data_IF_466529287469
#
_entry.id   IF_466529287469
#
_cell.length_a   1.000
_cell.length_b   1.000
_cell.length_c   1.000
_cell.angle_alpha   90.00
_cell.angle_beta   90.00
_cell.angle_gamma   90.00
#
_symmetry.space_group_name_H-M   'P 1'
#
loop_
_entity.id
_entity.type
_entity.pdbx_description
1 polymer ?
#
# COMPACT_ATOMS: atom_id res chain seq x y z
N UNK A 1 13.74 67.74 -42.35
CA UNK A 1 13.23 67.39 -42.99
C UNK A 1 11.57 66.71 -42.84
N UNK A 2 10.88 67.03 -42.96
CA UNK A 2 9.82 67.12 -43.53
C UNK A 2 9.57 65.34 -44.05
N UNK A 3 7.97 64.74 -43.71
CA UNK A 3 7.00 64.39 -44.08
C UNK A 3 6.31 63.42 -43.29
N UNK A 4 5.00 63.50 -43.27
CA UNK A 4 3.88 64.03 -44.12
C UNK A 4 2.75 62.41 -44.19
N UNK A 5 1.71 62.80 -43.63
CA UNK A 5 0.52 62.34 -43.88
C UNK A 5 -0.04 60.57 -44.05
N UNK A 6 -0.95 60.52 -43.28
CA UNK A 6 -2.47 59.94 -43.37
C UNK A 6 -2.22 58.35 -44.03
N UNK A 7 -3.20 57.58 -43.52
CA UNK A 7 -4.22 56.74 -44.35
C UNK A 7 -4.96 56.06 -42.37
N UNK A 8 -5.89 56.04 -42.18
CA UNK A 8 -7.17 55.80 -42.34
C UNK A 8 -7.57 54.16 -43.06
N UNK A 9 -7.66 53.37 -42.05
CA UNK A 9 -9.06 52.21 -42.61
C UNK A 9 -9.02 51.65 -40.94
N UNK A 10 -10.70 51.45 -40.30
CA UNK A 10 -10.76 50.48 -39.04
C UNK A 10 -11.49 49.20 -39.89
N UNK A 11 -11.75 48.45 -38.94
CA UNK A 11 -12.10 47.19 -39.31
C UNK A 11 -11.02 46.09 -39.54
N UNK A 12 -11.05 45.65 -38.16
CA UNK A 12 -10.91 43.84 -37.99
C UNK A 12 -11.27 43.34 -36.43
N UNK A 13 -12.60 43.10 -36.01
CA UNK A 13 -13.44 42.66 -36.45
C UNK A 13 -12.32 41.02 -35.40
N UNK A 14 -12.92 40.83 -34.59
CA UNK A 14 -12.81 39.51 -33.79
C UNK A 14 -11.59 38.44 -33.41
N UNK A 15 -10.70 38.24 -32.32
CA UNK A 15 -11.92 36.92 -31.72
C UNK A 15 -11.87 36.80 -30.43
N UNK A 16 -13.04 37.29 -29.87
CA UNK A 16 -13.59 35.94 -29.37
C UNK A 16 -12.49 35.06 -27.89
N UNK A 17 -12.66 35.83 -26.78
CA UNK A 17 -12.42 35.81 -25.89
C UNK A 17 -12.64 33.60 -24.89
N UNK A 18 -12.12 33.14 -25.52
CA UNK A 18 -11.77 31.85 -24.92
C UNK A 18 -11.84 31.79 -23.51
N UNK A 19 -13.43 31.30 -23.18
CA UNK A 19 -13.63 31.04 -22.11
C UNK A 19 -12.93 29.64 -21.33
N UNK A 20 -11.49 29.41 -21.53
CA UNK A 20 -11.11 28.14 -21.22
C UNK A 20 -11.82 27.96 -19.86
N UNK A 21 -12.79 26.89 -19.40
CA UNK A 21 -13.64 26.71 -18.35
C UNK A 21 -12.11 25.49 -18.09
N UNK A 22 -11.44 25.91 -16.66
CA UNK A 22 -11.11 25.04 -15.85
C UNK A 22 -11.48 23.59 -15.77
N UNK A 23 -10.71 22.29 -16.65
CA UNK A 23 -11.61 21.70 -15.80
C UNK A 23 -11.87 21.21 -14.21
N UNK A 24 -12.83 20.67 -14.02
CA UNK A 24 -13.69 20.84 -12.35
C UNK A 24 -12.54 19.83 -11.98
N UNK A 25 -11.60 20.00 -10.76
CA UNK A 25 -11.45 18.83 -9.90
C UNK A 25 -12.27 18.07 -9.63
N UNK A 26 -12.52 16.83 -9.71
CA UNK A 26 -13.66 16.17 -9.61
C UNK A 26 -12.94 15.33 -8.07
N UNK A 27 -14.21 15.04 -7.17
CA UNK A 27 -13.47 14.56 -6.32
C UNK A 27 -13.42 12.85 -6.33
N UNK A 28 -12.02 13.07 -6.11
CA UNK A 28 -11.26 11.67 -6.47
C UNK A 28 -12.36 10.29 -6.54
N UNK A 29 -12.13 9.43 -7.00
CA UNK A 29 -13.69 8.64 -7.73
C UNK A 29 -12.85 7.37 -6.83
N UNK A 30 -12.58 7.34 -5.51
CA UNK A 30 -12.00 6.20 -4.81
C UNK A 30 -12.97 4.94 -4.54
N UNK A 31 -14.06 4.45 -4.66
CA UNK A 31 -14.87 4.17 -4.98
C UNK A 31 -14.73 2.75 -6.12
N UNK A 32 -14.33 3.57 -7.26
CA UNK A 32 -14.10 2.67 -8.42
C UNK A 32 -12.20 1.93 -8.42
N UNK A 33 -11.67 2.77 -7.43
CA UNK A 33 -10.14 2.38 -7.56
C UNK A 33 -10.62 1.14 -6.49
N UNK A 34 -11.43 1.39 -5.58
CA UNK A 34 -11.77 0.22 -4.52
C UNK A 34 -12.23 -1.02 -4.74
N UNK A 35 -13.39 -0.59 -6.08
CA UNK A 35 -13.70 -1.99 -6.75
C UNK A 35 -12.74 -2.42 -7.98
N UNK A 36 -11.61 -1.96 -8.21
CA UNK A 36 -10.25 -2.43 -9.05
C UNK A 36 -10.06 -3.75 -8.51
N UNK A 37 -9.65 -2.89 -7.13
CA UNK A 37 -8.72 -3.30 -6.08
C UNK A 37 -9.36 -5.02 -5.25
N UNK A 38 -10.66 -5.01 -4.97
CA UNK A 38 -11.78 -5.87 -4.21
C UNK A 38 -11.79 -6.99 -5.94
N UNK A 39 -12.12 -6.80 -7.27
CA UNK A 39 -11.75 -7.60 -7.89
C UNK A 39 -10.61 -8.28 -8.77
N UNK A 40 -9.32 -7.83 -8.09
CA UNK A 40 -8.56 -8.64 -8.23
C UNK A 40 -8.39 -9.92 -7.23
N UNK A 41 -7.50 -11.02 -7.63
CA UNK A 41 -7.51 -12.17 -6.93
C UNK A 41 -5.72 -11.78 -6.53
N UNK A 42 -5.79 -12.98 -5.48
CA UNK A 42 -4.58 -13.09 -4.07
C UNK A 42 -3.88 -12.70 -4.66
N UNK A 43 -3.14 -13.17 -5.80
CA UNK A 43 -1.86 -13.39 -6.35
C UNK A 43 -1.56 -11.51 -7.13
N UNK A 44 -2.53 -11.71 -7.80
CA UNK A 44 -2.71 -9.89 -8.41
C UNK A 44 -2.45 -8.72 -7.64
N UNK A 45 -3.33 -8.92 -6.07
CA UNK A 45 -3.03 -7.75 -4.96
C UNK A 45 -1.48 -8.05 -4.16
N UNK A 46 -0.81 -9.30 -3.98
CA UNK A 46 0.53 -9.37 -4.12
C UNK A 46 1.49 -8.93 -4.74
N UNK A 47 1.48 -9.32 -5.91
CA UNK A 47 2.23 -8.31 -7.46
C UNK A 47 2.31 -7.36 -6.76
N UNK A 48 1.09 -6.41 -7.15
CA UNK A 48 0.91 -5.17 -7.05
C UNK A 48 1.52 -4.35 -5.73
N UNK A 49 1.59 -5.22 -4.71
CA UNK A 49 1.96 -5.03 -3.01
C UNK A 49 3.83 -4.75 -3.39
N UNK A 50 3.66 -5.79 -4.11
CA UNK A 50 5.57 -5.87 -4.59
C UNK A 50 6.26 -5.09 -5.14
N UNK A 51 5.35 -4.61 -6.41
CA UNK A 51 5.79 -4.18 -7.63
C UNK A 51 5.75 -2.53 -6.93
N UNK A 52 4.80 -2.24 -6.03
CA UNK A 52 4.43 -0.66 -5.13
C UNK A 52 5.51 -0.40 -4.71
N UNK A 53 6.65 -1.32 -4.38
CA UNK A 53 7.29 -1.13 -2.68
C UNK A 53 8.68 0.28 -3.28
N UNK A 54 8.69 -0.09 -4.87
CA UNK A 54 9.65 0.84 -5.37
C UNK A 54 9.17 2.26 -5.49
N UNK A 55 8.15 2.42 -5.43
CA UNK A 55 7.91 3.69 -5.71
C UNK A 55 7.04 3.47 -4.22
N UNK A 56 7.37 3.46 -3.21
CA UNK A 56 7.22 3.89 -2.03
C UNK A 56 5.70 3.82 -1.51
N UNK A 57 5.14 2.89 -2.27
CA UNK A 57 3.82 2.40 -2.05
C UNK A 57 2.72 3.33 -2.36
N UNK A 58 3.07 4.50 -3.30
CA UNK A 58 2.42 5.84 -3.62
C UNK A 58 0.99 5.49 -4.44
N UNK A 59 1.14 3.94 -5.59
CA UNK A 59 -0.15 3.48 -5.75
C UNK A 59 -1.27 2.62 -5.41
N UNK A 60 -0.56 2.52 -4.28
CA UNK A 60 -1.25 1.56 -3.06
C UNK A 60 -2.28 2.09 -1.90
N UNK A 61 -1.45 3.72 -1.69
CA UNK A 61 -1.69 4.44 -0.60
C UNK A 61 -2.92 5.22 -0.67
N UNK A 62 -3.79 4.75 0.56
CA UNK A 62 -5.61 4.79 0.43
C UNK A 62 -5.58 6.36 1.42
N UNK A 63 -6.48 6.62 2.33
CA UNK A 63 -6.79 7.82 2.85
C UNK A 63 -5.72 7.56 4.12
N UNK A 64 -5.33 9.66 4.21
CA UNK A 64 -3.94 9.39 5.00
C UNK A 64 -4.97 9.80 6.24
N UNK A 65 -3.88 8.20 7.22
CA UNK A 65 -4.32 8.53 8.81
C UNK A 65 -3.28 8.72 9.94
N UNK A 66 -2.26 9.85 9.26
CA UNK A 66 -1.24 9.81 10.21
C UNK A 66 -1.44 11.01 11.04
N UNK A 67 -0.42 10.73 12.34
CA UNK A 67 -0.69 11.40 13.41
C UNK A 67 0.57 12.41 13.21
N UNK A 68 0.91 13.35 14.48
CA UNK A 68 1.99 13.75 14.37
C UNK A 68 3.27 12.91 14.62
N UNK A 69 3.22 12.16 15.29
CA UNK A 69 4.60 11.10 15.51
C UNK A 69 4.91 9.99 14.10
N UNK A 70 4.01 9.54 13.49
CA UNK A 70 3.76 8.27 12.50
C UNK A 70 2.90 9.12 11.26
N UNK A 71 3.72 8.71 9.71
CA UNK A 71 3.05 8.88 8.74
C UNK A 71 2.50 7.02 8.50
N UNK A 72 1.21 7.30 8.04
CA UNK A 72 0.28 6.26 7.77
C UNK A 72 -0.67 6.56 7.03
N UNK A 73 -1.02 5.44 6.06
CA UNK A 73 -2.15 5.41 4.72
C UNK A 73 -2.96 4.65 4.96
N UNK A 74 -4.24 4.09 5.36
CA UNK A 74 -4.82 3.27 5.01
C UNK A 74 -4.33 2.45 3.71
N UNK A 75 -4.68 1.05 3.27
CA UNK A 75 -4.22 0.36 2.53
C UNK A 75 -5.28 0.25 0.88
N UNK A 76 -5.28 0.88 -0.19
CA UNK A 76 -6.55 0.44 -1.34
C UNK A 76 -6.16 -1.17 -1.40
N UNK A 77 -5.45 -1.55 -1.41
CA UNK A 77 -5.50 -3.35 -1.24
C UNK A 77 -5.04 -4.30 -0.37
N UNK A 78 -5.88 -4.54 0.25
CA UNK A 78 -5.91 -6.17 0.78
C UNK A 78 -5.19 -7.34 0.59
N UNK A 79 -4.03 -7.89 0.06
CA UNK A 79 -3.81 -9.33 0.26
C UNK A 79 -4.38 -10.54 0.67
N UNK A 80 -4.27 -9.71 2.30
CA UNK A 80 -5.13 -10.60 3.38
C UNK A 80 -5.49 -9.55 4.44
N UNK A 81 -6.78 -10.32 4.77
CA UNK A 81 -7.37 -9.88 5.52
C UNK A 81 -7.74 -8.43 5.24
N UNK A 82 -8.40 -7.68 5.88
CA UNK A 82 -8.48 -6.18 6.27
C UNK A 82 -8.37 -4.88 6.61
N UNK A 83 -8.30 -3.87 6.28
CA UNK A 83 -7.62 -2.80 7.32
C UNK A 83 -6.40 -2.53 6.79
N UNK A 84 -5.48 -3.08 6.72
CA UNK A 84 -4.09 -2.72 6.08
C UNK A 84 -3.44 -1.72 5.45
N UNK A 85 -2.43 -1.60 5.87
CA UNK A 85 -1.81 -0.05 6.01
C UNK A 85 -0.70 0.33 5.41
N UNK A 86 -0.11 1.12 4.29
CA UNK A 86 1.04 1.70 4.45
C UNK A 86 1.90 2.64 5.69
N UNK A 87 2.82 2.37 6.13
CA UNK A 87 3.62 2.86 7.36
C UNK A 87 5.04 3.65 6.52
N UNK A 88 5.20 5.06 6.72
CA UNK A 88 5.92 5.80 6.50
C UNK A 88 7.13 5.54 7.57
N UNK A 89 8.43 4.56 7.32
CA UNK A 89 9.37 5.09 8.50
C UNK A 89 10.62 5.86 8.12
N UNK A 90 11.23 6.51 8.75
CA UNK A 90 12.29 7.66 8.66
C UNK A 90 11.97 7.82 7.25
N UNK A 91 12.91 8.59 6.72
CA UNK A 91 12.61 9.85 5.68
C UNK A 91 12.98 9.23 4.25
N UNK A 92 12.79 7.69 3.85
CA UNK A 92 12.66 6.99 2.99
C UNK A 92 11.97 5.74 2.71
N UNK A 93 12.08 4.99 3.79
CA UNK A 93 11.78 4.14 3.92
C UNK A 93 10.09 3.48 4.43
N UNK A 94 9.21 2.86 3.47
CA UNK A 94 7.78 2.57 3.54
C UNK A 94 7.84 1.22 3.44
N UNK A 95 7.03 0.81 4.05
CA UNK A 95 6.47 -0.96 4.43
C UNK A 95 5.32 -0.98 4.17
N UNK A 96 4.17 -2.04 3.89
CA UNK A 96 2.95 -2.36 3.82
C UNK A 96 2.72 -3.05 5.15
N UNK A 97 1.73 -3.01 5.39
CA UNK A 97 1.81 -3.78 6.90
C UNK A 97 -0.09 -4.37 7.28
N UNK A 98 -0.52 -5.55 7.50
CA UNK A 98 -1.55 -6.08 7.74
C UNK A 98 -1.63 -6.45 9.11
N UNK A 99 -2.38 -6.06 9.82
CA UNK A 99 -2.39 -6.57 11.33
C UNK A 99 -3.32 -6.97 11.62
N UNK A 100 -4.10 -8.26 12.01
CA UNK A 100 -5.05 -9.04 12.72
C UNK A 100 -5.37 -9.43 13.73
N UNK A 101 -5.60 -9.39 15.09
CA UNK A 101 -5.97 -9.52 16.22
C UNK A 101 -7.05 -11.19 16.28
N UNK A 102 -6.81 -12.60 17.04
CA UNK A 102 -7.45 -13.38 17.17
C UNK A 102 -7.81 -13.09 17.99
N UNK A 103 -8.87 -14.05 17.93
CA UNK A 103 -9.54 -14.36 19.98
C UNK A 103 -8.60 -15.36 20.65
N UNK A 104 -8.22 -16.20 19.91
CA UNK A 104 -7.64 -17.43 20.41
C UNK A 104 -6.34 -17.98 19.81
N UNK A 105 -5.37 -18.77 20.25
CA UNK A 105 -4.56 -19.29 19.02
C UNK A 105 -4.96 -20.05 18.06
N UNK A 106 -6.09 -21.01 17.82
CA UNK A 106 -6.83 -21.95 16.99
C UNK A 106 -6.99 -21.11 16.06
N UNK A 107 -8.04 -19.75 15.84
CA UNK A 107 -8.15 -19.10 15.23
C UNK A 107 -7.16 -18.54 14.36
N UNK A 108 -6.08 -18.02 14.91
CA UNK A 108 -4.83 -17.24 14.32
C UNK A 108 -4.49 -18.41 14.03
N UNK A 109 -4.61 -19.85 14.14
CA UNK A 109 -3.29 -20.67 13.13
C UNK A 109 -4.39 -21.04 12.17
N UNK A 110 -5.42 -20.80 11.59
CA UNK A 110 -6.44 -21.34 10.99
C UNK A 110 -6.31 -19.92 9.73
N UNK A 111 -5.96 -18.88 10.29
CA UNK A 111 -5.86 -17.77 9.98
C UNK A 111 -4.48 -17.46 9.02
N UNK A 112 -3.74 -17.84 9.09
CA UNK A 112 -2.22 -18.07 9.23
C UNK A 112 -2.52 -18.90 7.90
N UNK A 113 -2.55 -19.93 8.43
CA UNK A 113 -2.74 -21.13 7.39
C UNK A 113 -3.22 -20.95 5.80
N UNK A 114 -4.26 -20.42 6.14
CA UNK A 114 -4.86 -19.50 5.40
C UNK A 114 -4.41 -18.87 4.02
N UNK A 115 -3.81 -17.46 5.07
CA UNK A 115 -3.23 -16.88 4.42
C UNK A 115 -1.59 -17.18 3.51
N UNK A 116 -1.13 -17.78 4.80
CA UNK A 116 0.73 -18.81 3.72
C UNK A 116 0.16 -19.06 2.83
N UNK A 117 -0.99 -20.33 2.25
CA UNK A 117 -1.30 -20.82 1.34
C UNK A 117 -1.53 -20.06 0.24
N UNK A 118 -1.99 -19.17 0.80
CA UNK A 118 -2.46 -17.94 -0.52
C UNK A 118 -1.29 -17.06 -0.79
N UNK A 119 -0.72 -17.18 -0.07
CA UNK A 119 0.86 -16.12 -0.36
C UNK A 119 1.77 -17.19 -1.22
N UNK A 120 2.26 -18.56 -0.57
CA UNK A 120 2.93 -19.34 -0.59
C UNK A 120 2.60 -19.77 -2.62
N UNK A 121 1.15 -19.90 -2.80
CA UNK A 121 0.75 -19.73 -4.05
C UNK A 121 1.00 -18.79 -5.42
N UNK A 122 1.84 -17.67 -4.78
CA UNK A 122 2.24 -16.63 -5.49
C UNK A 122 3.28 -16.25 -5.60
N UNK A 123 4.19 -17.12 -5.23
CA UNK A 123 5.61 -16.79 -4.41
C UNK A 123 6.78 -17.83 -5.57
N UNK A 124 6.00 -17.99 -7.03
CA UNK A 124 7.40 -18.56 -7.75
C UNK A 124 8.14 -18.10 -8.16
N UNK A 125 9.66 -18.71 -7.65
CA UNK A 125 10.81 -18.27 -7.79
C UNK A 125 11.17 -17.87 -6.96
N UNK A 126 10.63 -17.66 -5.83
CA UNK A 126 11.12 -16.92 -4.23
C UNK A 126 11.34 -17.78 -3.66
N UNK A 127 12.61 -17.65 -2.30
CA UNK A 127 12.89 -18.59 -1.41
C UNK A 127 12.06 -18.30 -0.24
N UNK A 128 11.41 -19.51 0.31
CA UNK A 128 10.98 -19.29 1.66
C UNK A 128 11.49 -19.82 2.33
N UNK A 129 11.69 -18.97 3.57
CA UNK A 129 12.56 -19.46 4.66
C UNK A 129 11.30 -19.57 6.44
N UNK A 130 10.98 -20.72 6.93
CA UNK A 130 9.94 -20.79 7.89
C UNK A 130 11.00 -20.68 8.88
N UNK A 131 10.56 -19.61 10.14
CA UNK A 131 11.91 -19.09 10.74
C UNK A 131 10.54 -18.97 12.58
N UNK A 132 11.65 -19.26 13.78
CA UNK A 132 10.72 -19.06 14.76
C UNK A 132 11.16 -17.02 14.88
N UNK A 133 10.06 -16.59 15.29
CA UNK A 133 10.61 -15.58 15.66
C UNK A 133 11.14 -14.53 16.34
N UNK A 134 12.34 -13.85 16.48
CA UNK A 134 13.71 -13.49 16.90
C UNK A 134 12.95 -13.12 18.50
N UNK A 135 11.63 -11.90 18.61
CA UNK A 135 11.44 -11.61 19.71
C UNK A 135 10.02 -12.00 20.65
N UNK A 136 10.89 -13.29 20.86
CA UNK A 136 9.54 -14.61 21.53
C UNK A 136 8.99 -15.75 20.56
N UNK A 137 7.71 -16.02 21.34
CA UNK A 137 7.25 -17.19 20.82
C UNK A 137 6.13 -16.47 19.92
N UNK A 138 6.77 -17.67 18.96
CA UNK A 138 5.37 -17.53 17.64
C UNK A 138 6.17 -18.31 16.29
N UNK A 139 5.94 -17.90 15.25
CA UNK A 139 6.28 -18.19 13.77
C UNK A 139 6.36 -17.20 13.02
N UNK A 140 7.69 -17.40 12.01
CA UNK A 140 7.30 -16.44 10.96
C UNK A 140 7.63 -16.94 9.76
N UNK A 141 6.86 -16.26 8.12
CA UNK A 141 7.80 -17.48 6.98
C UNK A 141 7.69 -15.99 6.42
N UNK A 142 8.84 -16.34 5.86
CA UNK A 142 9.65 -15.43 4.76
C UNK A 142 9.69 -15.37 3.57
N UNK A 143 9.22 -14.78 2.43
CA UNK A 143 9.53 -15.20 0.87
C UNK A 143 10.62 -14.11 0.44
N UNK A 144 11.73 -14.23 -0.12
CA UNK A 144 12.44 -13.23 -0.49
C UNK A 144 13.05 -13.40 -2.00
N UNK A 145 13.53 -12.93 -2.70
CA UNK A 145 14.55 -12.89 -3.35
C UNK A 145 16.18 -12.85 -3.16
N UNK A 146 17.71 -13.70 -3.76
CA UNK A 146 18.65 -13.13 -3.42
C UNK A 146 18.88 -11.56 -4.13
N UNK A 147 19.34 -11.11 -2.92
CA UNK A 147 20.18 -9.95 -2.96
C UNK A 147 18.93 -8.25 -3.43
N UNK A 148 17.56 -8.75 -3.17
CA UNK A 148 16.46 -8.29 -4.09
C UNK A 148 15.27 -7.63 -2.92
N UNK A 149 15.25 -6.70 -2.87
CA UNK A 149 13.56 -6.06 -2.19
C UNK A 149 12.91 -5.83 -2.86
N UNK A 150 10.97 -5.75 -2.41
CA UNK A 150 10.96 -6.33 -0.98
C UNK A 150 10.87 -7.31 -0.48
N UNK A 151 10.92 -7.61 0.92
CA UNK A 151 10.68 -9.08 1.13
C UNK A 151 9.02 -9.12 1.34
N UNK A 152 8.47 -10.29 1.46
CA UNK A 152 7.19 -10.73 1.92
C UNK A 152 7.81 -11.11 3.19
N UNK A 153 6.86 -11.55 4.48
CA UNK A 153 6.53 -12.08 5.63
C UNK A 153 5.29 -11.89 6.39
N UNK A 154 4.99 -13.49 6.79
CA UNK A 154 3.93 -13.54 7.43
C UNK A 154 3.74 -13.93 9.25
N UNK A 155 3.78 -13.61 10.09
CA UNK A 155 3.94 -13.72 11.48
C UNK A 155 2.83 -14.17 12.58
N UNK A 156 2.88 -15.18 13.01
CA UNK A 156 2.01 -14.95 13.80
C UNK A 156 2.21 -15.85 15.37
N UNK A 157 1.80 -14.71 16.43
CA UNK A 157 2.24 -14.67 17.75
C UNK A 157 1.36 -14.29 18.73
N UNK A 158 1.36 -15.18 20.13
CA UNK A 158 0.72 -14.47 21.20
C UNK A 158 1.06 -12.97 21.23
N UNK A 159 -0.03 -12.17 21.72
CA UNK A 159 -0.36 -10.56 22.46
C UNK A 159 -0.64 -10.30 23.91
N UNK A 160 0.04 -10.41 24.57
CA UNK A 160 -1.03 -10.76 26.00
C UNK A 160 -1.86 -9.13 26.15
N UNK A 161 -3.14 -9.47 26.21
CA UNK A 161 -4.03 -8.54 26.82
C UNK A 161 -3.99 -8.69 28.30
N UNK A 162 -4.54 -7.17 28.71
CA UNK A 162 -4.41 -7.09 30.45
C UNK A 162 -5.60 -8.07 30.97
N UNK A 163 -6.59 -8.76 30.57
CA UNK A 163 -7.62 -9.54 30.83
C UNK A 163 -7.46 -10.87 30.00
N UNK A 164 -6.76 -11.16 28.96
CA UNK A 164 -6.66 -12.10 28.09
C UNK A 164 -5.79 -12.58 27.03
N UNK A 165 -5.13 -13.68 26.68
CA UNK A 165 -4.16 -13.82 25.85
C UNK A 165 -4.82 -13.67 24.03
N UNK A 166 -4.27 -12.89 23.51
CA UNK A 166 -4.68 -12.57 22.21
C UNK A 166 -3.51 -13.38 21.13
N UNK A 167 -3.96 -13.59 20.20
CA UNK A 167 -3.16 -13.97 19.14
C UNK A 167 -3.30 -13.21 18.07
N UNK A 168 -1.87 -12.41 17.50
CA UNK A 168 -1.81 -11.71 16.25
C UNK A 168 -1.25 -12.06 14.91
N UNK A 169 -1.66 -11.92 13.75
CA UNK A 169 -1.24 -12.15 12.62
C UNK A 169 -0.43 -10.68 11.93
N UNK A 170 0.54 -11.16 11.51
CA UNK A 170 1.31 -9.81 11.07
C UNK A 170 1.89 -9.98 9.53
N UNK A 171 1.55 -9.26 8.78
CA UNK A 171 2.18 -9.44 7.06
C UNK A 171 2.65 -8.58 6.61
N UNK A 172 3.46 -8.61 5.90
CA UNK A 172 4.53 -7.37 5.61
C UNK A 172 5.32 -7.61 4.29
N UNK A 173 5.26 -6.38 3.69
CA UNK A 173 5.91 -6.14 2.45
C UNK A 173 7.07 -4.86 2.88
N UNK A 174 8.49 -5.61 2.38
CA UNK A 174 9.12 -4.20 2.50
C UNK A 174 10.57 -4.27 2.82
N UNK A 175 11.30 -3.84 3.32
CA UNK A 175 12.79 -3.77 3.61
C UNK A 175 12.82 -5.21 4.64
N UNK A 176 13.62 -5.82 4.95
CA UNK A 176 13.47 -6.95 5.89
C UNK A 176 13.09 -6.62 7.37
N UNK A 177 12.42 -7.19 7.68
CA UNK A 177 12.36 -6.74 8.96
C UNK A 177 12.26 -7.79 10.07
N UNK A 178 12.90 -7.22 10.99
CA UNK A 178 13.79 -7.79 12.18
C UNK A 178 13.22 -7.40 13.30
N UNK A 179 12.28 -6.37 13.57
CA UNK A 179 11.34 -6.13 14.36
C UNK A 179 10.48 -6.77 14.95
N UNK A 180 10.16 -7.62 14.38
CA UNK A 180 8.63 -8.69 14.54
C UNK A 180 8.89 -10.35 14.18
#
# INVERSE_FOLDING_TARGET
MRQGFRYFNPLYLYPMMLLVLSACTGPGNNNSMQAQANAMTACEKIDRLVTAYDQGFKGVQGRNISDRYMMIWDAKVNAVGDNCEVWQTGAAKTSYVCTRIAPSKDVAEQWYERDFNSIDACMDGWVREDLPRQDGPGRRTVWSQPGVNPQVSAHVFPTRGAFKEHWTLYYFVGDRDDRF
#
